data_IF_311829507472
#
_entry.id   IF_311829507472
#
_cell.length_a   1.000
_cell.length_b   1.000
_cell.length_c   1.000
_cell.angle_alpha   90.00
_cell.angle_beta   90.00
_cell.angle_gamma   90.00
#
_symmetry.space_group_name_H-M   'P 1'
#
loop_
_entity.id
_entity.type
_entity.pdbx_description
1 polymer ?
#
# COMPACT_ATOMS: atom_id res chain seq x y z
N UNK A 1 -39.12 -73.32 8.09
CA UNK A 1 -39.05 -71.76 8.94
C UNK A 1 -40.41 -71.51 9.89
N UNK A 2 -40.35 -72.00 10.87
CA UNK A 2 -41.21 -71.07 11.96
C UNK A 2 -40.92 -69.46 11.98
N UNK A 3 -41.64 -69.14 11.70
CA UNK A 3 -41.92 -67.44 11.30
C UNK A 3 -41.42 -66.74 13.15
N UNK A 4 -40.65 -65.69 12.56
CA UNK A 4 -39.95 -64.77 13.49
C UNK A 4 -41.49 -64.53 14.16
N UNK A 5 -42.33 -63.89 13.63
CA UNK A 5 -43.80 -63.37 14.01
C UNK A 5 -44.35 -63.96 15.25
N UNK A 6 -43.50 -65.50 15.13
CA UNK A 6 -44.87 -66.86 16.19
C UNK A 6 -43.99 -66.37 17.84
N UNK A 7 -42.51 -65.58 17.33
CA UNK A 7 -41.98 -65.59 18.63
C UNK A 7 -42.00 -64.13 19.28
N UNK A 8 -42.36 -63.14 18.83
CA UNK A 8 -42.49 -61.65 19.12
C UNK A 8 -43.85 -61.57 19.64
N UNK A 9 -44.91 -62.59 18.97
CA UNK A 9 -46.35 -62.62 19.68
C UNK A 9 -45.91 -63.32 21.23
N UNK A 10 -45.21 -64.27 21.29
CA UNK A 10 -45.01 -65.03 22.64
C UNK A 10 -44.30 -64.01 23.47
N UNK A 11 -43.04 -63.14 23.22
CA UNK A 11 -42.38 -62.24 24.19
C UNK A 11 -43.32 -61.57 24.26
N UNK A 12 -44.41 -60.99 23.86
CA UNK A 12 -45.48 -60.02 24.03
C UNK A 12 -46.50 -60.34 24.90
N UNK A 13 -46.69 -61.88 25.03
CA UNK A 13 -48.13 -62.19 25.74
C UNK A 13 -48.20 -61.50 27.28
N UNK A 14 -46.95 -61.41 28.13
CA UNK A 14 -47.10 -61.37 29.47
C UNK A 14 -47.44 -59.41 29.59
N UNK A 15 -46.72 -58.64 28.53
CA UNK A 15 -47.90 -57.25 28.63
C UNK A 15 -48.62 -57.20 27.96
N UNK A 16 -49.44 -58.44 26.90
CA UNK A 16 -50.75 -58.04 26.89
C UNK A 16 -51.94 -58.73 27.88
N UNK A 17 -51.11 -59.26 28.98
CA UNK A 17 -52.26 -59.87 30.47
C UNK A 17 -51.93 -58.89 31.12
N UNK A 18 -50.89 -58.11 31.20
CA UNK A 18 -50.49 -56.82 32.28
C UNK A 18 -51.85 -55.64 31.87
N UNK A 19 -51.90 -55.56 30.16
CA UNK A 19 -52.60 -54.67 29.67
C UNK A 19 -54.05 -54.74 30.02
N UNK A 20 -54.67 -56.39 29.83
CA UNK A 20 -55.72 -56.88 29.90
C UNK A 20 -56.66 -56.91 31.36
N UNK A 21 -55.73 -57.04 32.59
CA UNK A 21 -55.63 -56.61 33.91
C UNK A 21 -55.80 -55.61 33.84
N UNK A 22 -55.34 -54.19 33.56
CA UNK A 22 -55.47 -52.78 33.77
C UNK A 22 -56.46 -52.53 33.08
N UNK A 23 -57.35 -53.14 32.08
CA UNK A 23 -58.45 -52.48 31.58
C UNK A 23 -59.76 -53.21 32.31
N UNK A 24 -59.48 -54.69 32.56
CA UNK A 24 -60.41 -55.43 33.30
C UNK A 24 -60.29 -54.12 34.74
N UNK A 25 -59.80 -53.60 35.49
CA UNK A 25 -59.60 -53.19 36.53
C UNK A 25 -60.32 -51.78 36.41
N UNK A 26 -60.40 -50.52 35.31
CA UNK A 26 -60.69 -50.46 34.98
C UNK A 26 -62.27 -50.10 34.91
N UNK A 27 -62.85 -50.95 33.80
CA UNK A 27 -63.66 -51.22 34.11
C UNK A 27 -64.70 -51.77 35.07
N UNK A 28 -63.71 -52.76 35.90
CA UNK A 28 -64.30 -52.96 36.96
C UNK A 28 -64.86 -51.88 38.09
N UNK A 29 -64.06 -50.65 38.02
CA UNK A 29 -64.25 -49.28 38.77
C UNK A 29 -65.20 -48.41 38.14
N UNK A 30 -65.92 -49.12 37.10
CA UNK A 30 -67.00 -48.46 36.61
C UNK A 30 -66.59 -47.45 35.82
N UNK A 31 -65.40 -47.46 35.58
CA UNK A 31 -64.78 -46.70 33.97
C UNK A 31 -65.30 -46.80 32.63
N UNK A 32 -65.83 -46.02 31.66
CA UNK A 32 -65.94 -46.21 30.41
C UNK A 32 -65.20 -46.25 29.23
N UNK A 33 -64.73 -47.06 28.26
CA UNK A 33 -64.50 -46.65 27.12
C UNK A 33 -65.03 -45.89 26.27
N UNK A 34 -64.72 -44.63 25.55
CA UNK A 34 -65.36 -43.83 24.70
C UNK A 34 -64.21 -43.96 23.47
N UNK A 35 -64.89 -44.97 22.63
CA UNK A 35 -64.33 -44.62 21.05
C UNK A 35 -64.53 -42.92 20.25
N UNK A 36 -63.28 -42.72 20.21
CA UNK A 36 -62.96 -41.25 19.60
C UNK A 36 -63.62 -41.30 17.93
N UNK A 37 -64.47 -40.75 17.82
CA UNK A 37 -64.22 -40.33 15.87
C UNK A 37 -63.18 -40.25 15.03
N UNK A 38 -63.08 -40.76 14.10
CA UNK A 38 -62.25 -41.07 13.28
C UNK A 38 -61.53 -39.69 12.86
N UNK A 39 -60.45 -39.34 12.95
CA UNK A 39 -59.98 -38.13 12.94
C UNK A 39 -59.59 -38.04 11.00
N UNK A 40 -60.63 -37.73 10.12
CA UNK A 40 -60.51 -37.67 8.87
C UNK A 40 -59.31 -37.55 8.22
N UNK A 41 -58.31 -37.14 8.77
CA UNK A 41 -56.74 -37.38 8.15
C UNK A 41 -56.51 -37.78 6.64
N UNK A 42 -56.85 -37.48 5.60
CA UNK A 42 -56.46 -37.55 4.35
C UNK A 42 -54.86 -37.29 4.40
N UNK A 43 -53.87 -38.01 4.40
CA UNK A 43 -52.66 -37.86 3.80
C UNK A 43 -52.51 -37.17 2.45
N UNK A 44 -51.34 -36.27 3.13
CA UNK A 44 -50.99 -35.52 1.88
C UNK A 44 -50.60 -36.47 0.56
N UNK A 45 -50.91 -35.85 -0.57
CA UNK A 45 -50.69 -37.21 -1.47
C UNK A 45 -48.81 -37.08 -2.27
N UNK A 46 -48.05 -38.00 -2.50
CA UNK A 46 -46.78 -37.76 -2.59
C UNK A 46 -46.22 -37.00 -3.77
N UNK A 47 -45.94 -35.98 -3.62
CA UNK A 47 -45.62 -35.47 -4.87
C UNK A 47 -44.34 -35.78 -5.36
N UNK A 48 -43.90 -36.21 -5.98
CA UNK A 48 -42.38 -36.63 -6.82
C UNK A 48 -42.14 -35.31 -7.57
N UNK A 49 -41.53 -34.22 -6.80
CA UNK A 49 -40.63 -33.33 -7.15
C UNK A 49 -39.46 -33.39 -7.40
N UNK A 50 -38.89 -33.61 -8.86
CA UNK A 50 -37.42 -33.69 -9.59
C UNK A 50 -37.14 -32.74 -9.00
N UNK A 51 -37.47 -31.47 -9.03
CA UNK A 51 -36.84 -30.02 -8.87
C UNK A 51 -36.05 -29.91 -7.42
N UNK A 52 -35.06 -29.84 -7.62
CA UNK A 52 -34.00 -29.58 -6.25
C UNK A 52 -34.59 -28.57 -5.73
N UNK A 53 -34.98 -27.93 -4.40
CA UNK A 53 -35.03 -26.63 -4.16
C UNK A 53 -34.15 -25.94 -3.88
N UNK A 54 -34.22 -24.56 -3.92
CA UNK A 54 -33.56 -23.48 -4.25
C UNK A 54 -32.62 -23.25 -2.78
N UNK A 55 -31.42 -23.40 -3.52
CA UNK A 55 -30.49 -23.44 -2.30
C UNK A 55 -30.88 -22.59 -0.99
N UNK A 56 -30.50 -22.60 0.05
CA UNK A 56 -30.78 -21.94 1.35
C UNK A 56 -30.26 -20.38 0.98
N UNK A 57 -30.57 -19.81 1.40
CA UNK A 57 -29.87 -18.34 1.64
C UNK A 57 -29.12 -18.38 2.63
N UNK A 58 -27.91 -18.09 1.97
CA UNK A 58 -26.47 -17.95 2.93
C UNK A 58 -26.92 -17.34 4.76
N UNK A 59 -26.37 -17.71 5.66
CA UNK A 59 -26.92 -17.62 6.92
C UNK A 59 -26.06 -16.38 6.79
N UNK A 60 -26.25 -15.26 6.95
CA UNK A 60 -25.57 -14.00 7.27
C UNK A 60 -25.53 -13.55 8.31
N UNK A 61 -24.61 -13.98 9.66
CA UNK A 61 -24.41 -13.29 10.84
C UNK A 61 -24.99 -12.01 10.81
N UNK A 62 -25.75 -11.32 11.62
CA UNK A 62 -26.21 -9.81 11.47
C UNK A 62 -24.57 -9.49 12.37
N UNK A 63 -23.79 -8.66 11.78
CA UNK A 63 -22.72 -7.83 12.40
C UNK A 63 -23.54 -6.88 13.62
N UNK A 64 -22.98 -7.06 14.25
CA UNK A 64 -23.53 -6.51 15.96
C UNK A 64 -22.91 -5.05 15.48
N UNK A 65 -23.36 -3.80 15.03
CA UNK A 65 -22.83 -2.68 15.20
C UNK A 65 -22.47 -2.43 16.38
N UNK A 66 -21.21 -2.19 16.05
CA UNK A 66 -20.01 -1.96 17.24
C UNK A 66 -20.40 -0.57 17.16
N UNK A 67 -20.75 -0.23 18.93
CA UNK A 67 -20.78 1.44 19.19
C UNK A 67 -19.83 2.43 18.47
N UNK A 68 -19.82 3.21 18.33
CA UNK A 68 -18.82 4.25 17.59
C UNK A 68 -18.45 4.81 18.71
N UNK A 69 -17.14 4.28 17.95
CA UNK A 69 -15.66 4.81 18.88
C UNK A 69 -15.64 6.11 19.35
N UNK A 70 -15.34 6.79 20.30
CA UNK A 70 -14.92 7.98 20.88
C UNK A 70 -13.88 8.84 19.93
N UNK A 71 -14.01 9.86 19.19
CA UNK A 71 -13.28 10.27 18.28
C UNK A 71 -13.36 9.46 17.30
N UNK A 72 -13.39 10.14 15.86
CA UNK A 72 -13.24 9.90 14.12
C UNK A 72 -11.94 9.50 14.46
N UNK A 73 -11.60 8.47 13.78
CA UNK A 73 -10.54 7.92 13.89
C UNK A 73 -9.65 8.76 13.13
N UNK A 74 -10.04 9.42 12.12
CA UNK A 74 -9.25 10.20 11.03
C UNK A 74 -8.95 11.59 11.90
N UNK A 75 -9.76 11.94 12.91
CA UNK A 75 -9.20 13.15 13.39
C UNK A 75 -7.67 13.17 14.49
N UNK A 76 -7.67 11.54 14.60
CA UNK A 76 -6.23 10.94 15.78
C UNK A 76 -5.33 10.97 14.91
N UNK A 77 -5.58 10.85 13.38
CA UNK A 77 -4.03 10.33 12.54
C UNK A 77 -3.82 11.72 12.34
N UNK A 78 -5.02 12.92 11.68
CA UNK A 78 -4.62 13.82 11.09
C UNK A 78 -4.19 15.13 12.04
N UNK A 79 -4.29 15.01 13.55
CA UNK A 79 -3.38 15.61 15.14
C UNK A 79 -2.37 15.07 15.25
N UNK A 80 -1.66 13.40 14.97
CA UNK A 80 -0.60 13.04 15.09
C UNK A 80 -0.03 13.36 13.44
N UNK A 81 -0.68 13.74 12.65
CA UNK A 81 0.34 13.95 11.59
C UNK A 81 0.41 15.67 11.46
N UNK A 82 -0.46 16.15 11.47
CA UNK A 82 0.36 17.83 11.71
C UNK A 82 0.86 17.95 12.88
N UNK A 83 1.06 17.31 14.06
CA UNK A 83 2.20 17.09 15.12
C UNK A 83 3.71 16.63 14.61
N UNK A 84 3.86 16.02 13.93
CA UNK A 84 4.86 15.52 13.37
C UNK A 84 5.45 16.52 12.35
N UNK A 85 4.50 17.17 11.51
CA UNK A 85 4.94 18.60 10.31
C UNK A 85 5.47 19.61 11.29
N UNK A 86 4.66 20.12 12.42
CA UNK A 86 5.21 21.30 13.44
C UNK A 86 6.69 20.53 13.55
N UNK A 87 7.10 19.48 14.18
CA UNK A 87 8.25 19.13 14.69
C UNK A 87 9.51 19.47 13.43
N UNK A 88 8.57 18.62 12.47
CA UNK A 88 9.37 18.44 11.21
C UNK A 88 9.83 20.08 10.84
N UNK A 89 8.85 21.17 10.98
CA UNK A 89 9.37 22.33 10.50
C UNK A 89 9.98 23.22 11.60
N UNK A 90 9.55 22.81 12.88
CA UNK A 90 11.48 23.04 13.60
C UNK A 90 12.64 22.53 13.96
N UNK A 91 12.56 20.90 13.38
CA UNK A 91 13.95 20.53 12.71
C UNK A 91 14.51 21.09 11.61
N UNK A 92 13.56 21.72 10.29
CA UNK A 92 14.35 22.06 9.45
C UNK A 92 14.66 23.70 9.42
N UNK A 93 14.70 24.42 10.57
CA UNK A 93 15.67 25.48 10.84
C UNK A 93 16.64 25.43 11.35
N UNK A 94 17.02 24.11 12.26
CA UNK A 94 18.58 23.55 12.53
C UNK A 94 19.22 22.60 11.91
N UNK A 95 18.48 21.52 11.49
CA UNK A 95 19.33 20.13 11.15
C UNK A 95 19.08 20.29 9.52
N UNK A 96 20.28 19.41 9.15
CA UNK A 96 19.95 18.73 7.82
C UNK A 96 19.65 17.23 8.05
N UNK A 97 18.47 17.00 6.88
CA UNK A 97 17.78 15.65 6.36
C UNK A 97 18.28 14.75 7.31
N UNK A 98 19.54 14.35 7.62
CA UNK A 98 20.05 13.25 8.16
C UNK A 98 19.21 13.16 9.39
N UNK A 99 20.19 14.49 9.83
CA UNK A 99 20.00 14.70 11.87
C UNK A 99 18.99 14.88 12.10
N UNK A 100 17.39 15.35 11.48
CA UNK A 100 16.23 15.28 11.51
C UNK A 100 15.77 14.02 11.49
N UNK A 101 15.88 12.94 10.69
CA UNK A 101 15.71 11.62 10.53
C UNK A 101 15.96 10.94 11.86
N UNK A 102 17.27 11.07 12.16
CA UNK A 102 17.60 10.27 13.18
C UNK A 102 17.01 11.05 14.71
N UNK A 103 16.91 12.41 14.87
CA UNK A 103 15.80 12.76 15.91
C UNK A 103 14.39 11.97 15.98
N UNK A 104 14.10 12.29 14.54
CA UNK A 104 12.46 11.47 14.53
C UNK A 104 12.34 9.94 14.73
N UNK A 105 13.39 9.31 14.40
CA UNK A 105 13.38 8.20 14.22
C UNK A 105 12.85 7.00 12.72
N UNK A 106 13.15 7.93 11.77
CA UNK A 106 12.29 7.87 10.34
C UNK A 106 13.24 7.55 9.81
N UNK A 107 12.87 7.02 8.95
CA UNK A 107 14.30 6.83 7.51
C UNK A 107 14.19 8.10 6.94
N UNK A 108 15.67 8.52 6.32
CA UNK A 108 15.50 9.84 5.55
C UNK A 108 14.64 9.71 4.14
N UNK A 109 14.72 8.64 3.42
CA UNK A 109 13.45 8.74 2.64
C UNK A 109 12.20 9.09 2.42
N UNK A 110 11.76 8.38 4.07
CA UNK A 110 10.44 9.11 4.27
C UNK A 110 10.33 9.84 5.00
N UNK A 111 11.28 10.65 5.47
CA UNK A 111 11.32 12.33 5.76
C UNK A 111 11.05 13.05 4.85
N UNK A 112 12.15 12.84 3.62
CA UNK A 112 12.43 13.38 2.77
C UNK A 112 10.86 13.46 1.78
N UNK A 113 10.03 12.33 1.27
CA UNK A 113 8.66 12.26 0.85
C UNK A 113 7.78 13.15 1.64
N UNK A 114 7.91 13.12 3.06
CA UNK A 114 6.56 13.96 3.56
C UNK A 114 6.85 15.28 3.57
N UNK A 115 8.89 15.94 3.84
CA UNK A 115 9.02 17.15 3.73
C UNK A 115 8.73 17.72 1.97
N UNK A 116 8.69 16.76 0.75
CA UNK A 116 8.55 17.61 -0.35
C UNK A 116 6.86 17.73 -0.21
N UNK A 117 5.86 16.94 -0.26
CA UNK A 117 4.63 17.29 -0.36
C UNK A 117 4.12 18.51 0.67
N UNK A 118 4.90 18.91 1.61
CA UNK A 118 4.71 19.50 2.94
C UNK A 118 5.51 20.77 2.83
N UNK A 119 6.44 21.05 1.47
CA UNK A 119 7.03 22.49 0.97
C UNK A 119 7.84 22.75 2.51
N UNK A 120 8.61 21.45 2.67
CA UNK A 120 9.37 21.49 4.36
C UNK A 120 10.81 21.61 3.69
N UNK A 121 11.66 22.28 3.62
CA UNK A 121 13.32 22.54 3.19
C UNK A 121 14.00 22.35 4.19
N UNK A 122 14.97 21.59 4.37
CA UNK A 122 15.74 21.75 5.70
C UNK A 122 17.36 22.14 5.02
N UNK A 123 18.03 22.09 5.58
CA UNK A 123 19.49 22.74 5.81
C UNK A 123 20.26 21.93 4.75
N UNK A 124 20.71 22.27 3.97
CA UNK A 124 21.95 21.57 3.04
C UNK A 124 23.21 21.47 3.82
N UNK A 125 23.20 19.78 3.39
CA UNK A 125 24.66 19.42 4.48
C UNK A 125 25.67 19.47 3.06
N UNK A 126 26.34 20.94 4.14
CA UNK A 126 27.80 21.67 3.02
C UNK A 126 28.42 20.86 2.23
N UNK A 127 29.08 20.01 2.77
CA UNK A 127 29.63 18.81 1.68
C UNK A 127 28.50 18.54 0.40
N UNK A 128 27.85 19.24 -0.43
CA UNK A 128 27.12 19.21 -1.21
C UNK A 128 28.05 18.45 -2.56
N UNK A 129 27.39 17.97 -3.16
CA UNK A 129 27.42 17.27 -4.27
C UNK A 129 27.90 18.06 -5.81
N UNK A 130 27.55 17.84 -6.54
CA UNK A 130 27.74 18.75 -7.84
C UNK A 130 27.53 20.33 -7.75
N UNK A 131 26.54 20.43 -6.86
CA UNK A 131 25.91 22.08 -6.41
C UNK A 131 26.81 22.75 -5.00
N UNK A 132 27.30 21.70 -4.74
CA UNK A 132 27.79 22.33 -3.57
C UNK A 132 28.91 23.49 -3.41
N UNK A 133 29.64 24.33 -2.64
CA UNK A 133 30.10 25.44 -2.65
C UNK A 133 31.89 24.86 -2.70
N UNK A 134 31.96 24.37 -1.75
CA UNK A 134 33.33 23.70 -2.13
C UNK A 134 33.66 23.13 -3.58
N UNK A 135 32.81 22.80 -4.24
CA UNK A 135 32.86 21.85 -5.58
C UNK A 135 33.10 23.15 -6.44
N UNK A 136 32.35 24.38 -6.63
CA UNK A 136 32.40 25.03 -7.19
C UNK A 136 33.33 25.95 -7.37
N UNK A 137 33.84 25.99 -5.66
CA UNK A 137 35.64 26.43 -5.45
C UNK A 137 36.70 25.65 -6.27
N UNK A 138 36.63 24.51 -6.39
CA UNK A 138 37.27 24.00 -7.06
C UNK A 138 37.46 23.66 -8.13
N UNK A 139 36.24 24.17 -8.94
CA UNK A 139 36.21 24.09 -10.02
C UNK A 139 36.46 25.62 -10.92
N UNK A 140 36.44 26.60 -9.68
CA UNK A 140 36.65 28.04 -10.32
C UNK A 140 38.33 28.25 -9.82
N UNK A 141 38.81 27.44 -8.97
CA UNK A 141 40.27 27.37 -9.15
C UNK A 141 41.28 26.57 -10.58
N UNK A 142 40.42 25.69 -11.06
CA UNK A 142 40.70 24.98 -11.93
C UNK A 142 40.64 25.36 -13.21
N UNK A 143 39.78 26.35 -13.18
CA UNK A 143 39.02 27.08 -14.17
C UNK A 143 39.92 28.23 -14.72
N UNK A 144 40.51 28.47 -13.55
CA UNK A 144 41.52 30.39 -13.23
C UNK A 144 43.00 29.59 -14.11
N UNK A 145 43.54 28.32 -13.89
CA UNK A 145 44.94 27.95 -14.26
C UNK A 145 44.57 27.55 -15.53
N UNK A 146 43.42 27.22 -15.98
CA UNK A 146 42.59 27.30 -17.55
C UNK A 146 42.74 28.03 -18.23
N UNK A 147 42.34 29.62 -17.86
CA UNK A 147 42.08 30.66 -18.42
C UNK A 147 43.41 31.22 -18.74
N UNK A 148 44.62 31.19 -17.45
CA UNK A 148 45.99 31.69 -17.81
C UNK A 148 46.63 30.84 -19.52
N UNK A 149 46.60 29.62 -19.59
CA UNK A 149 46.92 28.58 -20.45
C UNK A 149 46.04 28.95 -21.92
N UNK A 150 44.55 29.63 -21.52
CA UNK A 150 44.08 29.66 -23.05
C UNK A 150 45.01 31.06 -23.71
N UNK A 151 44.93 32.03 -22.39
CA UNK A 151 45.72 33.31 -23.23
C UNK A 151 46.93 33.12 -23.30
N UNK A 152 47.71 32.52 -23.33
CA UNK A 152 49.28 32.04 -23.91
C UNK A 152 48.84 31.31 -24.97
N UNK A 153 47.61 30.28 -25.28
CA UNK A 153 47.86 29.97 -26.67
C UNK A 153 46.79 30.67 -27.69
N UNK A 154 46.03 32.26 -26.98
CA UNK A 154 45.77 33.18 -27.90
C UNK A 154 47.02 33.48 -28.54
N UNK A 155 47.86 34.22 -27.66
CA UNK A 155 49.24 34.73 -27.80
C UNK A 155 50.14 34.36 -28.89
N UNK A 156 49.82 32.85 -29.02
CA UNK A 156 50.75 31.50 -30.11
C UNK A 156 49.81 31.39 -31.26
N UNK A 157 48.30 31.95 -31.15
CA UNK A 157 48.01 32.30 -32.65
C UNK A 157 47.06 31.09 -32.80
N UNK A 158 46.93 30.18 -31.71
CA UNK A 158 46.62 28.15 -31.66
C UNK A 158 44.87 28.57 -32.20
N UNK A 159 44.51 27.83 -32.58
CA UNK A 159 42.66 28.07 -33.08
C UNK A 159 42.08 27.36 -31.89
N UNK A 160 40.74 27.58 -31.91
CA UNK A 160 39.96 26.74 -30.70
C UNK A 160 39.59 25.73 -30.46
N UNK A 161 39.83 24.85 -31.85
CA UNK A 161 39.88 23.28 -31.72
C UNK A 161 41.10 22.77 -31.39
N UNK A 162 42.52 23.46 -31.69
CA UNK A 162 43.62 23.25 -31.62
C UNK A 162 43.88 23.06 -29.25
N UNK A 163 43.11 24.48 -29.36
CA UNK A 163 43.12 24.81 -27.81
C UNK A 163 42.67 23.49 -27.23
N UNK A 164 41.67 23.70 -27.38
CA UNK A 164 40.33 22.67 -26.47
C UNK A 164 40.67 21.08 -26.61
N UNK A 165 41.98 20.57 -27.69
CA UNK A 165 42.31 19.21 -27.53
C UNK A 165 43.74 19.18 -26.89
N UNK A 166 44.42 20.25 -26.83
CA UNK A 166 45.62 20.40 -25.88
C UNK A 166 45.42 20.59 -24.44
N UNK A 167 44.35 21.09 -24.32
CA UNK A 167 43.97 21.60 -23.21
C UNK A 167 43.24 19.83 -22.45
N UNK A 168 42.59 19.27 -23.14
CA UNK A 168 42.07 18.15 -23.25
C UNK A 168 40.21 18.57 -22.67
N UNK A 169 39.78 19.79 -22.66
CA UNK A 169 38.95 19.93 -22.04
C UNK A 169 37.29 19.87 -23.59
N UNK A 170 36.21 19.90 -23.00
CA UNK A 170 35.25 20.30 -23.97
C UNK A 170 34.72 21.56 -24.22
N UNK A 171 34.03 21.71 -25.52
CA UNK A 171 33.56 23.34 -26.18
C UNK A 171 32.78 23.77 -25.27
N UNK A 172 31.99 23.41 -24.67
CA UNK A 172 31.00 23.27 -23.52
C UNK A 172 32.15 24.40 -21.92
N UNK A 173 32.72 23.36 -21.69
CA UNK A 173 33.93 24.47 -20.44
C UNK A 173 34.60 25.12 -20.80
N UNK A 174 34.98 25.49 -22.34
CA UNK A 174 35.88 26.65 -22.79
C UNK A 174 35.23 27.56 -23.33
N UNK A 175 33.74 27.64 -23.79
CA UNK A 175 33.11 28.71 -23.72
C UNK A 175 32.58 29.31 -21.86
N UNK A 176 32.39 28.49 -21.26
CA UNK A 176 32.25 29.06 -19.97
C UNK A 176 33.51 29.75 -18.87
N UNK A 177 34.27 29.12 -19.52
CA UNK A 177 35.88 29.91 -19.30
C UNK A 177 36.07 30.96 -19.63
N UNK A 178 35.81 31.31 -20.87
CA UNK A 178 35.97 32.26 -21.85
C UNK A 178 35.08 33.52 -21.31
N UNK A 179 34.01 33.17 -20.98
CA UNK A 179 32.97 34.42 -20.37
C UNK A 179 33.07 34.76 -19.33
N UNK A 180 33.60 33.12 -18.44
CA UNK A 180 33.97 33.86 -16.67
C UNK A 180 35.20 34.55 -16.61
N UNK A 181 35.83 34.53 -17.82
CA UNK A 181 37.23 35.10 -17.47
C UNK A 181 37.56 36.25 -18.65
N UNK A 182 36.35 36.75 -19.40
CA UNK A 182 36.07 37.88 -20.06
C UNK A 182 37.69 37.52 -21.00
N UNK A 183 37.62 36.86 -21.72
CA UNK A 183 38.73 36.48 -22.89
C UNK A 183 38.30 36.46 -24.33
N UNK A 184 38.43 37.64 -24.77
CA UNK A 184 37.74 37.19 -26.17
C UNK A 184 38.62 36.44 -27.43
N UNK A 185 37.71 35.58 -27.52
CA UNK A 185 38.79 34.49 -28.09
C UNK A 185 38.15 33.91 -29.52
N UNK A 186 38.46 34.49 -30.74
CA UNK A 186 38.20 34.44 -32.21
C UNK A 186 37.71 32.81 -32.70
N UNK A 187 36.34 33.42 -32.70
CA UNK A 187 35.01 32.23 -33.39
C UNK A 187 35.42 32.19 -34.72
N UNK A 188 36.19 30.65 -34.53
CA UNK A 188 35.72 30.11 -36.32
C UNK A 188 34.22 30.23 -37.10
N UNK A 189 34.88 31.45 -38.16
CA UNK A 189 33.91 31.35 -39.06
C UNK A 189 32.88 30.35 -39.60
N UNK A 190 31.62 29.67 -39.88
CA UNK A 190 31.36 28.99 -40.82
C UNK A 190 31.94 29.09 -41.49
N UNK A 191 32.55 28.06 -42.41
CA UNK A 191 33.25 28.02 -43.71
C UNK A 191 32.12 27.72 -44.93
N UNK A 192 32.04 28.54 -45.78
CA UNK A 192 30.95 28.41 -46.35
C UNK A 192 31.19 27.24 -46.92
N UNK A 193 29.89 26.31 -47.29
CA UNK A 193 29.85 25.07 -48.08
C UNK A 193 29.89 25.34 -49.56
N UNK A 194 30.51 25.14 -49.94
CA UNK A 194 31.63 25.57 -51.21
C UNK A 194 31.78 23.97 -51.92
N UNK A 195 30.57 23.55 -51.79
CA UNK A 195 30.69 22.31 -52.76
C UNK A 195 28.83 22.91 -53.35
N UNK A 196 29.45 23.30 -54.58
CA UNK A 196 28.49 23.46 -56.02
C UNK A 196 28.77 22.05 -56.46
N UNK A 197 27.84 21.34 -57.16
CA UNK A 197 27.53 20.46 -57.36
C UNK A 197 28.57 20.07 -58.59
#
# INVERSE_FOLDING_TARGET
>A
MISNHLSMVEAMRPASDELAAKVAQYLAAGGHIEEAAPIGYKPKPIIYSNQMPPAPKPFIRRRVEAAPLPLDRDDIREQARLKLLEKMRQLSKTHTQTQAAEALSMSRQNLSKIASANGIDFKNTGRGGARGAAYKAGLEARDAKIAERIRAFLELGVTRRQCCGRLAIGNKAFERIITAHGIDYPKARRGTTSCAA
#
